data_IF_146428561676
#
_entry.id   IF_146428561676
#
_cell.length_a   1.000
_cell.length_b   1.000
_cell.length_c   1.000
_cell.angle_alpha   90.00
_cell.angle_beta   90.00
_cell.angle_gamma   90.00
#
_symmetry.space_group_name_H-M   'P 1'
#
loop_
_entity.id
_entity.type
_entity.pdbx_description
1 polymer ?
#
# COMPACT_ATOMS: atom_id res chain seq x y z
N UNK A 1 -25.95 -44.61 2.74
CA UNK A 1 -26.15 -43.16 2.49
C UNK A 1 -24.53 -42.54 2.84
N UNK A 2 -24.01 -41.66 2.02
CA UNK A 2 -22.78 -41.21 1.24
C UNK A 2 -22.42 -40.30 1.81
N UNK A 3 -20.75 -40.40 1.76
CA UNK A 3 -19.80 -39.44 1.77
C UNK A 3 -19.80 -38.16 2.98
N UNK A 4 -18.42 -38.79 4.31
CA UNK A 4 -18.37 -37.57 5.11
C UNK A 4 -16.81 -36.75 3.87
N UNK A 5 -17.59 -35.28 3.96
CA UNK A 5 -17.04 -34.44 3.03
C UNK A 5 -15.36 -34.01 3.09
N UNK A 6 -14.34 -34.43 2.24
CA UNK A 6 -13.11 -34.45 2.77
C UNK A 6 -12.42 -33.20 2.98
N UNK A 7 -12.02 -32.64 4.14
CA UNK A 7 -11.62 -31.76 4.47
C UNK A 7 -9.93 -31.00 3.12
N UNK A 8 -10.47 -30.69 2.46
CA UNK A 8 -9.27 -30.46 1.74
C UNK A 8 -8.42 -29.53 2.42
N UNK A 9 -7.03 -29.90 3.21
CA UNK A 9 -6.49 -28.81 3.86
C UNK A 9 -5.54 -28.42 2.29
N UNK A 10 -6.06 -27.32 1.89
CA UNK A 10 -4.87 -26.13 1.02
C UNK A 10 -3.47 -26.18 1.70
N UNK A 11 -2.91 -26.91 1.37
CA UNK A 11 -1.41 -26.93 1.33
C UNK A 11 -1.85 -25.70 -0.17
N UNK A 12 -1.65 -24.38 0.38
CA UNK A 12 -0.87 -23.56 -0.56
C UNK A 12 0.34 -23.67 -1.20
N UNK A 13 0.62 -24.10 -2.56
CA UNK A 13 2.11 -24.35 -2.57
C UNK A 13 3.11 -23.23 -1.86
N UNK A 14 4.25 -23.85 -1.59
CA UNK A 14 5.56 -22.73 -1.00
C UNK A 14 5.93 -22.02 -2.09
N UNK A 15 5.79 -21.50 -3.33
CA UNK A 15 6.47 -21.51 -4.49
C UNK A 15 5.82 -19.63 -4.67
N UNK A 16 5.07 -19.36 -4.28
CA UNK A 16 4.79 -18.02 -3.98
C UNK A 16 5.34 -17.36 -2.83
N UNK A 17 6.08 -17.43 -2.46
CA UNK A 17 7.05 -16.53 -1.74
C UNK A 17 6.63 -15.23 -2.76
N UNK A 18 4.99 -14.30 -1.83
CA UNK A 18 4.95 -12.99 -2.22
C UNK A 18 5.89 -12.56 -1.54
N UNK A 19 7.42 -12.38 -2.29
CA UNK A 19 8.25 -11.00 -1.87
C UNK A 19 7.27 -10.11 -2.72
N UNK A 20 6.41 -9.42 -1.79
CA UNK A 20 5.53 -8.20 -2.10
C UNK A 20 6.65 -7.09 -2.51
N UNK A 21 6.51 -7.03 -4.06
CA UNK A 21 7.40 -5.91 -4.90
C UNK A 21 6.76 -4.50 -4.56
N UNK A 22 6.48 -4.16 -3.33
CA UNK A 22 6.05 -3.38 -2.14
C UNK A 22 6.62 -1.82 -2.69
N UNK A 23 6.60 -1.58 -4.38
CA UNK A 23 6.70 -0.48 -4.70
C UNK A 23 8.54 -0.30 -4.97
N UNK A 24 8.97 -1.34 -5.80
CA UNK A 24 10.70 -1.29 -6.13
C UNK A 24 11.08 -0.34 -6.81
N UNK A 25 10.34 0.42 -7.38
CA UNK A 25 10.93 1.59 -8.53
C UNK A 25 10.44 3.26 -8.41
N UNK A 26 11.69 3.74 -8.59
CA UNK A 26 11.22 5.00 -8.72
C UNK A 26 10.12 5.51 -9.07
N UNK A 27 9.77 5.45 -10.50
CA UNK A 27 9.41 5.09 -11.77
C UNK A 27 7.51 5.14 -11.04
N UNK A 28 7.33 3.64 -10.22
CA UNK A 28 6.10 2.91 -9.34
C UNK A 28 5.89 4.55 -8.26
N UNK A 29 6.69 4.68 -7.43
CA UNK A 29 6.37 5.52 -6.73
C UNK A 29 5.91 6.66 -6.73
N UNK A 30 6.41 7.60 -7.97
CA UNK A 30 6.34 8.93 -8.95
C UNK A 30 4.41 8.67 -8.96
N UNK A 31 4.53 7.31 -10.43
CA UNK A 31 3.03 7.39 -10.22
C UNK A 31 1.84 7.35 -9.47
N UNK A 32 2.13 6.46 -8.31
CA UNK A 32 1.73 6.26 -6.92
C UNK A 32 1.04 7.77 -6.38
N UNK A 33 2.28 8.43 -6.27
CA UNK A 33 1.71 10.18 -5.77
C UNK A 33 1.10 11.00 -6.93
N UNK A 34 1.11 10.72 -7.93
CA UNK A 34 0.47 11.46 -8.77
C UNK A 34 -1.00 10.89 -8.72
N UNK A 35 -1.35 9.53 -8.39
CA UNK A 35 -2.61 9.43 -8.66
C UNK A 35 -2.76 9.33 -7.25
N UNK A 36 -2.42 8.85 -6.05
CA UNK A 36 -3.09 9.38 -4.47
C UNK A 36 -3.14 10.86 -4.55
N UNK A 37 -2.23 11.67 -5.57
CA UNK A 37 -2.50 13.27 -5.23
C UNK A 37 -4.04 13.42 -5.80
N UNK A 38 -4.23 13.27 -6.72
CA UNK A 38 -5.82 13.54 -7.31
C UNK A 38 -7.09 13.20 -6.47
N UNK A 39 -6.59 12.15 -5.65
CA UNK A 39 -8.00 12.09 -4.49
C UNK A 39 -7.42 12.97 -3.02
N UNK A 40 -6.23 13.29 -2.63
CA UNK A 40 -5.83 13.95 -1.96
C UNK A 40 -7.05 15.52 -1.99
N UNK A 41 -6.53 16.28 -3.54
CA UNK A 41 -7.26 17.40 -3.91
C UNK A 41 -8.53 17.46 -3.67
N UNK A 42 -9.62 16.61 -4.29
CA UNK A 42 -10.63 15.92 -4.36
C UNK A 42 -11.31 16.35 -2.54
N UNK A 43 -10.70 15.40 -1.73
CA UNK A 43 -10.68 15.26 -0.18
C UNK A 43 -10.69 16.37 0.37
N UNK A 44 -9.35 17.17 0.45
CA UNK A 44 -9.48 18.76 1.24
C UNK A 44 -9.74 19.99 0.14
N UNK A 45 -10.04 19.72 -0.83
CA UNK A 45 -10.68 20.89 -1.65
C UNK A 45 -11.47 21.79 -0.67
N UNK A 46 -12.45 21.58 0.42
CA UNK A 46 -13.20 22.16 0.78
C UNK A 46 -12.47 22.74 2.36
N UNK A 47 -11.40 21.97 2.66
CA UNK A 47 -10.78 22.83 3.18
C UNK A 47 -9.62 24.12 2.72
N UNK A 48 -9.89 25.22 3.60
CA UNK A 48 -9.43 26.86 2.86
C UNK A 48 -8.00 26.49 3.05
N UNK A 49 -7.43 26.16 4.06
CA UNK A 49 -5.27 26.02 3.80
C UNK A 49 -4.84 25.28 2.55
N UNK A 50 -5.77 23.88 1.68
CA UNK A 50 -5.63 23.20 0.56
C UNK A 50 -6.13 23.86 -0.39
N UNK A 51 -7.64 24.84 -0.65
CA UNK A 51 -8.07 25.46 -1.45
C UNK A 51 -7.74 26.28 -2.13
N UNK A 52 -6.77 26.87 -1.54
CA UNK A 52 -5.81 27.98 -1.67
C UNK A 52 -4.04 27.55 -2.17
N UNK A 53 -3.88 26.45 -2.42
CA UNK A 53 -2.45 25.59 -2.74
C UNK A 53 -3.04 24.37 -4.01
N UNK A 54 -4.21 23.88 -4.31
CA UNK A 54 -5.07 23.57 -5.45
C UNK A 54 -3.97 23.51 -6.97
N UNK A 55 -3.52 24.11 -7.23
CA UNK A 55 -2.82 25.06 -8.00
C UNK A 55 -1.10 24.41 -7.71
N UNK A 56 -0.69 24.37 -6.51
CA UNK A 56 0.64 24.67 -6.50
C UNK A 56 1.28 22.78 -6.41
N UNK A 57 1.24 22.30 -7.50
CA UNK A 57 1.82 20.61 -7.63
C UNK A 57 2.73 20.15 -7.11
N UNK A 58 3.78 21.92 -6.89
CA UNK A 58 5.48 21.16 -5.73
C UNK A 58 5.14 20.64 -4.87
N UNK A 59 4.05 21.63 -3.67
CA UNK A 59 3.01 21.32 -2.46
C UNK A 59 2.44 19.81 -2.42
N UNK A 60 1.41 19.58 -3.81
CA UNK A 60 0.85 18.38 -3.29
C UNK A 60 1.94 17.22 -3.65
N UNK A 61 3.38 17.23 -4.88
CA UNK A 61 3.66 16.31 -4.49
C UNK A 61 4.88 15.88 -3.19
N UNK A 62 4.94 17.06 -3.04
CA UNK A 62 5.66 16.64 -1.40
C UNK A 62 4.78 16.13 -0.57
N UNK A 63 3.68 16.43 -0.10
CA UNK A 63 2.75 16.49 0.81
C UNK A 63 2.45 14.89 0.40
N UNK A 64 1.82 14.69 -0.29
CA UNK A 64 1.46 13.03 -0.94
C UNK A 64 2.63 12.43 -0.90
N UNK A 65 3.76 12.89 -1.44
CA UNK A 65 4.87 11.69 -1.43
C UNK A 65 5.05 11.31 -0.20
N UNK A 66 5.11 12.28 1.06
CA UNK A 66 5.27 12.27 2.47
C UNK A 66 4.37 11.04 2.85
N UNK A 67 3.01 11.14 2.88
CA UNK A 67 1.93 10.01 2.70
C UNK A 67 2.14 8.49 2.78
N UNK A 68 2.29 8.28 1.26
CA UNK A 68 3.03 7.29 0.57
C UNK A 68 4.04 6.86 1.05
N UNK A 69 5.47 7.51 1.90
CA UNK A 69 6.93 7.05 1.97
C UNK A 69 6.05 6.71 3.62
N UNK A 70 5.48 7.12 4.28
CA UNK A 70 4.65 6.77 5.63
C UNK A 70 4.02 5.40 5.76
N UNK A 71 2.77 5.51 4.82
CA UNK A 71 1.95 4.33 4.36
C UNK A 71 3.09 3.43 3.57
N UNK A 72 4.15 3.23 3.31
CA UNK A 72 5.13 1.96 2.30
C UNK A 72 6.09 1.50 4.15
N UNK A 73 6.54 2.57 4.81
CA UNK A 73 6.62 2.13 6.01
C UNK A 73 5.79 1.30 6.85
N UNK A 74 4.75 1.57 7.29
CA UNK A 74 3.84 1.04 7.90
C UNK A 74 3.35 -0.55 7.19
N UNK A 75 3.60 -0.48 5.79
CA UNK A 75 2.95 -1.91 4.70
C UNK A 75 4.34 -2.89 5.62
N UNK A 76 5.53 -2.05 5.13
CA UNK A 76 6.94 -2.64 5.40
C UNK A 76 6.80 -3.43 6.64
N UNK A 77 6.40 -2.64 7.76
CA UNK A 77 6.55 -2.80 9.38
C UNK A 77 5.55 -4.24 9.59
N UNK A 78 4.62 -4.41 8.88
CA UNK A 78 3.74 -5.66 9.32
C UNK A 78 3.48 -6.39 8.27
N UNK A 79 4.40 -6.48 7.22
CA UNK A 79 4.62 -7.34 6.61
C UNK A 79 6.03 -8.57 7.31
N UNK A 80 7.03 -7.37 7.65
CA UNK A 80 7.88 -8.45 8.57
C UNK A 80 7.50 -8.80 9.41
N UNK A 81 6.56 -8.70 10.47
CA UNK A 81 6.73 -9.25 11.86
C UNK A 81 5.95 -10.49 11.44
N UNK A 82 5.48 -11.01 10.03
CA UNK A 82 4.58 -11.90 10.02
C UNK A 82 5.48 -13.23 9.76
N UNK A 83 6.86 -13.08 9.01
CA UNK A 83 7.70 -14.10 9.00
C UNK A 83 8.79 -14.73 10.14
N UNK A 84 8.69 -14.12 11.08
CA UNK A 84 9.05 -14.76 12.43
C UNK A 84 8.73 -15.63 13.86
N UNK A 85 7.28 -15.41 13.58
CA UNK A 85 6.57 -16.22 14.49
C UNK A 85 6.40 -17.59 14.24
N UNK A 86 7.02 -18.27 13.12
CA UNK A 86 6.82 -19.44 12.54
C UNK A 86 8.82 -20.09 12.48
N UNK A 87 8.63 -20.72 14.05
CA UNK A 87 10.07 -21.63 14.17
C UNK A 87 10.63 -21.51 15.71
N UNK A 88 11.09 -22.54 16.46
CA UNK A 88 10.36 -24.06 16.73
C UNK A 88 9.52 -24.02 18.27
#
# INVERSE_FOLDING_TARGET
MSTLASSKRLTVPLSERVISPAYSGKEDFEQLVLLASRLYKERLSSVPFYKDRMHDEHFWTRFVGSRVKEAQALVASSTKARGKRSRP
#
